data_IF_994197698291
#
_entry.id   IF_994197698291
#
_cell.length_a   1.000
_cell.length_b   1.000
_cell.length_c   1.000
_cell.angle_alpha   90.00
_cell.angle_beta   90.00
_cell.angle_gamma   90.00
#
_symmetry.space_group_name_H-M   'P 1'
#
loop_
_entity.id
_entity.type
_entity.pdbx_description
1 polymer ?
#
# COMPACT_ATOMS: atom_id res chain seq x y z
N UNK A 1 0.12 16.48 3.92
CA UNK A 1 0.93 16.73 2.38
C UNK A 1 0.21 14.83 1.80
N UNK A 2 -0.48 14.80 0.77
CA UNK A 2 -0.73 13.97 0.38
C UNK A 2 0.36 12.17 0.69
N UNK A 3 -0.17 10.99 1.32
CA UNK A 3 0.72 9.99 1.43
C UNK A 3 1.19 9.19 -0.30
N UNK A 4 1.36 9.62 -1.06
CA UNK A 4 1.60 9.13 -2.33
C UNK A 4 2.99 7.59 -1.93
N UNK A 5 2.12 7.06 -2.72
CA UNK A 5 3.16 5.37 -2.25
C UNK A 5 3.50 5.07 -3.94
N UNK A 6 4.69 4.79 -4.16
CA UNK A 6 4.60 4.34 -5.93
C UNK A 6 4.77 2.86 -5.69
N UNK A 7 4.09 2.21 -6.63
CA UNK A 7 4.28 0.88 -6.68
C UNK A 7 4.92 0.60 -8.28
N UNK A 8 6.04 -0.50 -8.26
CA UNK A 8 6.41 -0.68 -9.46
C UNK A 8 6.93 -2.62 -9.09
N UNK A 9 7.44 -3.67 -9.98
CA UNK A 9 7.57 -4.74 -9.83
C UNK A 9 8.91 -5.15 -9.30
N UNK A 10 9.65 -5.57 -8.48
CA UNK A 10 10.81 -5.93 -8.43
C UNK A 10 11.08 -7.59 -9.28
N UNK A 11 12.23 -7.50 -10.39
CA UNK A 11 12.14 -8.41 -11.71
C UNK A 11 13.38 -9.06 -10.67
N UNK A 12 14.19 -8.69 -9.78
CA UNK A 12 15.53 -9.43 -8.81
C UNK A 12 14.75 -10.88 -8.03
N UNK A 13 13.64 -11.13 -8.03
CA UNK A 13 12.63 -11.83 -7.22
C UNK A 13 12.27 -13.18 -7.87
N UNK A 14 11.76 -14.37 -8.19
CA UNK A 14 11.77 -15.05 -8.80
C UNK A 14 10.62 -16.51 -7.51
N UNK A 15 9.15 -15.95 -7.69
CA UNK A 15 8.57 -15.30 -8.68
C UNK A 15 9.08 -13.50 -8.56
N UNK A 16 8.99 -12.99 -9.46
CA UNK A 16 8.49 -11.22 -9.38
C UNK A 16 8.01 -11.12 -8.25
N UNK A 17 8.31 -9.66 -7.73
CA UNK A 17 6.84 -9.13 -6.62
C UNK A 17 6.55 -7.90 -6.75
N UNK A 18 6.14 -7.28 -6.05
CA UNK A 18 5.05 -6.21 -6.15
C UNK A 18 6.29 -5.08 -4.70
N UNK A 19 6.57 -4.56 -5.38
CA UNK A 19 7.57 -3.41 -4.47
C UNK A 19 6.77 -2.23 -4.31
N UNK A 20 6.46 -1.73 -2.93
CA UNK A 20 6.09 -0.23 -2.53
C UNK A 20 7.04 0.73 -2.26
N UNK A 21 7.38 1.47 -2.64
CA UNK A 21 8.10 2.49 -1.96
C UNK A 21 7.71 3.43 -1.34
N UNK A 22 8.28 3.37 0.32
CA UNK A 22 8.56 3.88 1.19
C UNK A 22 9.02 4.43 1.96
N UNK A 23 10.46 4.80 1.35
CA UNK A 23 11.39 5.96 1.45
C UNK A 23 10.92 7.12 1.75
N UNK A 24 11.47 7.79 2.45
CA UNK A 24 11.28 9.08 3.00
C UNK A 24 10.44 9.54 4.14
N UNK A 25 9.48 8.30 4.62
CA UNK A 25 8.92 7.68 5.08
C UNK A 25 7.37 7.94 4.89
N UNK A 26 7.32 7.67 3.52
CA UNK A 26 5.95 8.15 2.70
C UNK A 26 4.50 7.21 3.21
N UNK A 27 4.86 6.47 3.59
CA UNK A 27 3.58 5.16 4.15
C UNK A 27 3.25 5.95 5.57
N UNK A 28 4.03 6.96 6.38
CA UNK A 28 3.75 7.56 7.69
C UNK A 28 2.89 9.19 7.12
N UNK A 29 1.62 8.12 7.65
CA UNK A 29 0.11 9.62 8.10
C UNK A 29 0.59 10.29 9.08
N UNK A 30 0.55 11.59 9.15
CA UNK A 30 0.81 12.14 10.40
C UNK A 30 -0.55 12.19 11.30
N UNK A 31 -0.88 12.94 12.23
CA UNK A 31 -2.32 13.53 12.89
C UNK A 31 -2.63 14.32 12.00
N UNK A 32 -3.58 14.13 11.93
CA UNK A 32 -4.55 15.98 11.40
C UNK A 32 -6.09 15.68 11.86
N UNK A 33 -7.02 16.68 11.72
CA UNK A 33 -8.25 16.96 12.36
C UNK A 33 -9.11 16.26 11.33
N UNK A 34 -8.81 16.55 9.90
CA UNK A 34 -9.51 15.80 8.89
C UNK A 34 -8.86 14.88 8.14
N UNK A 35 -9.79 14.21 7.79
CA UNK A 35 -9.32 12.77 6.86
C UNK A 35 -8.49 13.25 5.77
N UNK A 36 -7.29 11.72 5.89
CA UNK A 36 -5.82 11.89 4.88
C UNK A 36 -6.36 10.96 3.68
N UNK A 37 -5.91 11.43 2.72
CA UNK A 37 -5.57 10.24 1.42
C UNK A 37 -4.47 9.89 1.62
N UNK A 38 -4.21 8.32 1.17
CA UNK A 38 -3.24 7.48 1.12
C UNK A 38 -3.57 7.12 -0.24
N UNK A 39 -2.41 7.51 -1.45
CA UNK A 39 -2.74 6.76 -2.86
C UNK A 39 -1.79 6.17 -3.15
N UNK A 40 -1.94 4.92 -3.78
CA UNK A 40 -1.28 4.09 -4.54
C UNK A 40 -1.23 4.19 -5.81
N UNK A 41 -0.03 4.07 -6.66
CA UNK A 41 -0.06 4.70 -7.81
C UNK A 41 0.84 3.71 -8.80
N UNK A 42 0.43 2.97 -9.58
CA UNK A 42 1.60 1.94 -10.60
C UNK A 42 2.77 3.11 -11.30
N UNK A 43 3.64 2.79 -11.53
CA UNK A 43 4.77 3.30 -11.71
C UNK A 43 5.67 2.32 -12.50
N UNK A 44 6.78 2.87 -13.14
CA UNK A 44 7.99 1.91 -14.16
C UNK A 44 7.44 1.04 -14.71
N UNK A 45 7.55 -0.46 -14.44
CA UNK A 45 7.69 -1.19 -15.08
C UNK A 45 6.36 -2.11 -15.11
N UNK A 46 5.18 -1.51 -13.45
CA UNK A 46 3.70 -1.94 -13.29
C UNK A 46 3.19 -0.81 -13.67
N UNK A 47 3.80 0.15 -14.66
CA UNK A 47 2.50 1.46 -14.77
C UNK A 47 1.47 1.47 -16.19
N UNK A 48 1.34 0.53 -16.33
CA UNK A 48 0.83 -0.40 -17.99
C UNK A 48 -0.40 -1.30 -16.92
N UNK A 49 -0.34 -1.94 -15.73
CA UNK A 49 -0.89 -2.89 -14.65
C UNK A 49 -2.31 -2.08 -14.25
N UNK A 50 -2.70 -3.05 -13.28
CA UNK A 50 -4.20 -2.99 -13.29
C UNK A 50 -3.93 -3.47 -11.17
N UNK A 51 -4.31 -3.04 -10.23
CA UNK A 51 -4.08 -2.70 -8.53
C UNK A 51 -5.82 -4.12 -8.99
N UNK A 52 -5.48 -4.81 -8.60
CA UNK A 52 -6.44 -5.88 -8.51
C UNK A 52 -7.36 -5.95 -6.87
N UNK A 53 -6.34 -5.98 -5.88
CA UNK A 53 -6.93 -5.77 -4.43
C UNK A 53 -5.84 -5.71 -3.43
N UNK A 54 -6.30 -5.19 -2.31
CA UNK A 54 -5.90 -4.95 -1.19
C UNK A 54 -6.14 -5.38 -0.05
N UNK A 55 -6.06 -6.36 0.97
CA UNK A 55 -6.25 -6.53 1.97
C UNK A 55 -5.02 -6.43 3.31
N UNK A 56 -5.45 -5.92 4.69
CA UNK A 56 -4.61 -5.95 5.42
C UNK A 56 -4.35 -7.55 5.90
N UNK A 57 -3.04 -7.44 6.09
CA UNK A 57 -2.72 -8.41 6.83
C UNK A 57 -2.02 -8.82 8.52
N UNK A 58 -2.28 -10.26 8.95
CA UNK A 58 -2.18 -10.28 10.48
C UNK A 58 -3.18 -9.57 11.04
N UNK A 59 -2.78 -8.43 11.94
CA UNK A 59 -4.42 -7.96 12.64
C UNK A 59 -4.35 -6.67 11.75
N UNK A 60 -5.85 -6.36 11.47
CA UNK A 60 -6.51 -5.64 11.07
C UNK A 60 -6.31 -4.43 12.10
N UNK A 61 -6.65 -2.90 10.57
CA UNK A 61 -6.74 -1.49 11.79
C UNK A 61 -8.24 -1.81 12.52
N UNK A 62 -8.29 -1.27 13.81
CA UNK A 62 -9.68 -1.04 14.64
C UNK A 62 -10.38 -0.37 13.58
N UNK A 63 -11.77 -0.56 13.77
CA UNK A 63 -13.12 -0.24 12.43
C UNK A 63 -12.56 1.53 12.74
N UNK A 64 -13.34 2.06 11.58
CA UNK A 64 -13.17 3.80 11.81
C UNK A 64 -11.78 4.38 11.59
N UNK A 65 -10.81 3.55 11.72
CA UNK A 65 -9.27 4.46 11.23
C UNK A 65 -9.63 4.16 9.76
N UNK A 66 -9.84 3.66 9.31
CA UNK A 66 -9.03 3.41 7.61
C UNK A 66 -11.02 3.43 6.88
N UNK A 67 -10.60 4.33 5.98
CA UNK A 67 -12.29 3.58 4.95
C UNK A 67 -11.82 2.57 4.33
N UNK A 68 -12.55 2.37 3.55
CA UNK A 68 -12.47 1.53 2.14
C UNK A 68 -11.66 1.72 0.88
N UNK A 69 -11.04 0.88 0.64
CA UNK A 69 -9.94 0.69 -0.14
C UNK A 69 -10.67 1.02 -1.59
N UNK A 70 -10.58 2.66 -2.61
CA UNK A 70 -11.06 2.14 -4.05
C UNK A 70 -9.99 2.58 -5.05
N UNK A 71 -10.36 1.72 -6.01
CA UNK A 71 -9.45 1.38 -7.39
C UNK A 71 -9.87 2.44 -8.07
N UNK A 72 -9.20 3.09 -8.76
CA UNK A 72 -9.71 4.18 -9.96
C UNK A 72 -10.10 2.78 -11.41
N UNK A 73 -11.08 3.87 -12.27
CA UNK A 73 -11.82 3.27 -13.23
C UNK A 73 -10.67 2.64 -14.53
N UNK A 74 -9.49 3.15 -14.40
CA UNK A 74 -8.72 2.43 -14.94
C UNK A 74 -7.28 1.20 -14.52
N UNK A 75 -7.75 1.24 -13.43
CA UNK A 75 -6.87 0.02 -12.50
C UNK A 75 -5.45 0.40 -11.99
N UNK A 76 -5.04 1.90 -12.50
CA UNK A 76 -3.86 2.17 -12.11
C UNK A 76 -3.76 2.80 -11.03
N UNK A 77 -4.47 3.18 -10.04
CA UNK A 77 -4.36 4.01 -8.95
C UNK A 77 -5.56 3.23 -8.17
N UNK A 78 -4.83 3.20 -6.48
CA UNK A 78 -6.09 3.13 -5.34
C UNK A 78 -5.59 3.80 -4.32
N UNK A 79 -6.93 4.53 -3.66
CA UNK A 79 -6.76 5.25 -2.25
C UNK A 79 -7.74 4.18 -1.39
N UNK A 80 -7.60 5.50 -0.30
CA UNK A 80 -7.63 4.75 1.11
C UNK A 80 -7.42 6.12 2.16
N UNK A 81 -8.88 6.14 2.43
CA UNK A 81 -9.34 7.13 3.79
C UNK A 81 -8.55 6.87 5.14
N UNK A 82 -7.47 7.81 5.20
CA UNK A 82 -7.51 7.84 6.71
C UNK A 82 -7.49 8.75 8.17
N UNK A 83 -8.19 8.39 9.05
CA UNK A 83 -8.80 9.21 10.09
C UNK A 83 -7.58 9.27 11.17
N UNK A 84 -6.40 9.33 11.42
CA UNK A 84 -5.00 9.77 11.97
C UNK A 84 -5.69 10.85 12.61
N UNK A 85 -6.56 10.74 13.65
CA UNK A 85 -6.95 12.06 14.11
C UNK A 85 -6.55 12.28 15.62
N UNK A 86 -6.41 11.22 16.43
CA UNK A 86 -5.42 11.29 18.13
C UNK A 86 -4.81 9.99 17.91
N UNK A 87 -4.70 9.88 19.50
CA UNK A 87 -3.40 8.85 19.64
C UNK A 87 -4.26 7.29 20.11
N UNK A 88 -5.81 7.19 20.16
CA UNK A 88 -6.08 5.86 19.57
C UNK A 88 -6.18 5.82 18.49
N UNK A 89 -5.95 6.62 17.57
CA UNK A 89 -5.77 6.00 15.96
C UNK A 89 -4.57 5.83 15.48
N UNK A 90 -3.40 5.89 16.27
CA UNK A 90 -2.16 5.83 16.06
C UNK A 90 -1.86 4.07 16.19
N UNK A 91 -1.14 3.70 15.28
CA UNK A 91 -0.60 2.24 15.24
C UNK A 91 0.35 2.17 13.75
N UNK A 92 0.85 1.23 13.31
CA UNK A 92 1.38 0.21 11.95
C UNK A 92 0.63 -1.16 12.21
N UNK A 93 0.05 -0.99 10.45
CA UNK A 93 -0.70 -2.34 9.98
C UNK A 93 0.03 -2.50 8.68
N UNK A 94 -0.20 -3.77 8.06
CA UNK A 94 1.32 -4.40 7.48
C UNK A 94 -0.24 -4.69 6.39
N UNK A 95 -0.26 -4.76 4.87
CA UNK A 95 -1.19 -5.06 3.84
C UNK A 95 -0.56 -5.67 2.51
N UNK A 96 -1.09 -6.68 2.40
CA UNK A 96 -0.92 -7.45 0.85
C UNK A 96 -1.84 -6.60 -0.25
N UNK A 97 -0.89 -6.04 -1.29
CA UNK A 97 -1.38 -5.66 -2.28
C UNK A 97 -0.89 -6.64 -3.84
N UNK A 98 -2.02 -6.95 -4.43
CA UNK A 98 -1.87 -7.24 -6.15
C UNK A 98 -2.49 -6.43 -6.93
N UNK A 99 -1.53 -6.63 -7.74
CA UNK A 99 -1.06 -5.88 -9.43
C UNK A 99 -1.51 -7.18 -10.36
N UNK A 100 -2.15 -6.87 -11.46
CA UNK A 100 -2.10 -7.49 -12.60
C UNK A 100 -1.18 -6.46 -13.26
N UNK A 101 -0.27 -7.75 -14.22
CA UNK A 101 0.51 -7.05 -15.22
C UNK A 101 0.52 -8.25 -16.74
N UNK A 102 0.14 -7.35 -17.68
CA UNK A 102 0.43 -8.35 -19.22
C UNK A 102 -0.27 -9.97 -18.30
N UNK A 103 -0.99 -9.53 -17.53
CA UNK A 103 -1.89 -10.44 -17.55
C UNK A 103 -1.77 -12.10 -16.59
N UNK A 104 -0.80 -11.27 -15.59
CA UNK A 104 0.10 -11.78 -14.25
C UNK A 104 0.18 -11.19 -13.68
N UNK A 105 -0.40 -12.20 -12.43
CA UNK A 105 -0.88 -11.40 -11.09
C UNK A 105 0.57 -11.34 -10.09
N UNK A 106 0.66 -10.54 -9.72
CA UNK A 106 2.13 -10.48 -8.64
C UNK A 106 1.42 -9.56 -7.30
N UNK A 107 2.12 -9.92 -6.00
CA UNK A 107 1.49 -9.39 -4.62
C UNK A 107 3.05 -9.23 -4.18
N UNK A 108 2.63 -8.01 -3.11
CA UNK A 108 3.44 -7.90 -2.03
C UNK A 108 3.70 -9.07 -1.12
N UNK A 109 4.79 -9.67 -0.88
CA UNK A 109 5.79 -10.64 -0.20
C UNK A 109 4.93 -10.51 1.00
N UNK A 110 4.86 -11.68 1.59
CA UNK A 110 4.25 -11.79 2.93
C UNK A 110 5.43 -12.76 3.29
N UNK A 111 6.62 -12.74 3.81
CA UNK A 111 7.01 -13.65 4.41
C UNK A 111 8.41 -14.21 3.66
N UNK A 112 9.55 -13.89 3.34
CA UNK A 112 11.12 -14.90 3.31
C UNK A 112 12.15 -14.22 4.00
N UNK A 113 12.93 -14.67 4.59
CA UNK A 113 14.18 -14.48 5.04
C UNK A 113 15.24 -13.54 5.40
N UNK A 114 15.49 -13.02 3.44
CA UNK A 114 16.60 -12.92 3.24
C UNK A 114 16.11 -12.30 2.08
N UNK A 115 16.64 -10.60 1.41
CA UNK A 115 16.49 -9.86 0.41
C UNK A 115 15.54 -9.22 0.19
N UNK A 116 15.98 -7.61 0.77
CA UNK A 116 14.71 -6.39 0.16
C UNK A 116 13.00 -7.08 0.04
N UNK A 117 12.62 -7.90 0.80
CA UNK A 117 10.93 -7.52 0.59
C UNK A 117 10.77 -6.90 1.67
N UNK A 118 10.03 -5.90 1.62
CA UNK A 118 9.47 -4.46 2.87
C UNK A 118 8.20 -5.30 2.46
N UNK A 119 7.80 -5.72 3.75
CA UNK A 119 6.04 -6.26 3.82
C UNK A 119 5.54 -5.13 4.07
N UNK A 120 5.13 -4.12 3.28
CA UNK A 120 4.93 -3.00 3.56
C UNK A 120 3.38 -2.71 4.64
N UNK A 121 3.82 -1.50 5.03
CA UNK A 121 3.17 -1.09 6.16
C UNK A 121 2.73 0.58 5.77
N UNK A 122 0.79 0.63 6.36
CA UNK A 122 0.93 2.21 6.93
C UNK A 122 1.16 2.54 7.99
N UNK A 123 1.58 4.23 8.87
CA UNK A 123 2.32 4.12 9.89
C UNK A 123 0.81 5.45 10.35
N UNK A 124 0.57 5.27 11.18
CA UNK A 124 -0.18 6.47 12.11
C UNK A 124 0.85 6.91 13.08
N UNK A 125 1.13 8.25 13.06
CA UNK A 125 2.19 8.74 14.11
C UNK A 125 1.17 9.86 14.79
#
# INVERSE_FOLDING_TARGET
>A
MPNNLHVSLDESTDPWSVQVDQQGNANHVGRSPDPQTITWQLTGNAASGSIISFQWIATPPPEGIFGSPAISGNGNQLTLSDTNNSASTAGTWTYQLTVEVDGNDYSTVADLPTGTSTTPTIKNN
#
